data_IF_717227644344
#
_entry.id   IF_717227644344
#
_cell.length_a   1.000
_cell.length_b   1.000
_cell.length_c   1.000
_cell.angle_alpha   90.00
_cell.angle_beta   90.00
_cell.angle_gamma   90.00
#
_symmetry.space_group_name_H-M   'P 1'
#
loop_
_entity.id
_entity.type
_entity.pdbx_description
1 polymer ?
#
# COMPACT_ATOMS: atom_id res chain seq x y z
N UNK A 1 9.23 -27.20 -71.33
CA UNK A 1 9.22 -25.92 -69.61
C UNK A 1 8.31 -24.87 -69.29
N UNK A 2 7.31 -25.47 -70.03
CA UNK A 2 6.02 -24.16 -69.80
C UNK A 2 4.99 -25.55 -68.43
N UNK A 3 5.11 -26.99 -68.35
CA UNK A 3 4.33 -27.84 -67.89
C UNK A 3 4.80 -28.31 -66.27
N UNK A 4 7.08 -27.94 -66.30
CA UNK A 4 7.03 -27.99 -65.69
C UNK A 4 7.53 -27.30 -64.41
N UNK A 5 7.17 -25.66 -64.71
CA UNK A 5 7.30 -24.21 -64.01
C UNK A 5 5.91 -24.22 -63.25
N UNK A 6 4.54 -24.63 -64.19
CA UNK A 6 3.42 -24.86 -63.62
C UNK A 6 3.19 -25.69 -62.46
N UNK A 7 3.99 -26.62 -62.38
CA UNK A 7 3.81 -28.06 -61.74
C UNK A 7 4.48 -27.74 -60.59
N UNK A 8 5.87 -27.37 -60.62
CA UNK A 8 6.41 -26.49 -59.81
C UNK A 8 5.73 -25.46 -58.83
N UNK A 9 4.93 -24.19 -59.21
CA UNK A 9 4.23 -23.49 -58.32
C UNK A 9 2.98 -23.75 -57.87
N UNK A 10 2.47 -25.44 -58.58
CA UNK A 10 1.02 -25.80 -57.73
C UNK A 10 2.11 -26.06 -56.83
N UNK A 11 3.29 -26.94 -56.72
CA UNK A 11 3.82 -27.40 -55.77
C UNK A 11 4.11 -26.68 -54.25
N UNK A 12 4.28 -25.44 -54.99
CA UNK A 12 4.65 -24.68 -53.79
C UNK A 12 3.49 -23.97 -53.11
N UNK A 13 2.52 -23.78 -53.50
CA UNK A 13 1.29 -23.14 -53.01
C UNK A 13 0.89 -24.18 -52.23
N UNK A 14 0.84 -25.61 -52.71
CA UNK A 14 0.03 -26.36 -51.89
C UNK A 14 1.04 -26.77 -50.81
N UNK A 15 2.70 -26.92 -50.56
CA UNK A 15 3.22 -26.76 -49.55
C UNK A 15 3.08 -25.08 -48.51
N UNK A 16 2.39 -24.71 -49.41
CA UNK A 16 2.90 -23.33 -48.47
C UNK A 16 1.25 -23.06 -47.64
N UNK A 17 0.45 -23.46 -48.07
CA UNK A 17 -1.22 -23.88 -47.86
C UNK A 17 -0.92 -24.93 -46.62
N UNK A 18 -0.37 -26.07 -46.96
CA UNK A 18 -0.13 -27.40 -45.64
C UNK A 18 1.16 -26.67 -44.53
N UNK A 19 1.89 -26.09 -44.33
CA UNK A 19 2.43 -25.03 -43.74
C UNK A 19 1.67 -24.37 -42.63
N UNK A 20 0.59 -23.37 -43.48
CA UNK A 20 0.04 -22.68 -42.67
C UNK A 20 -1.33 -23.30 -41.93
N UNK A 21 -1.89 -25.10 -42.13
CA UNK A 21 -2.66 -25.35 -41.38
C UNK A 21 -2.28 -25.32 -39.94
N UNK A 22 -3.10 -25.25 -39.65
CA UNK A 22 -3.27 -25.34 -37.95
C UNK A 22 -3.47 -26.82 -37.54
N UNK A 23 -2.10 -27.21 -36.97
CA UNK A 23 -2.15 -28.29 -36.24
C UNK A 23 -2.15 -28.81 -34.70
N UNK A 24 -1.78 -29.50 -34.27
CA UNK A 24 -2.15 -29.31 -33.05
C UNK A 24 -0.97 -31.03 -32.24
N UNK A 25 -0.74 -30.37 -31.57
CA UNK A 25 1.06 -31.39 -30.48
C UNK A 25 -0.81 -31.38 -29.12
N UNK A 26 -0.92 -32.17 -29.14
CA UNK A 26 -1.76 -32.71 -27.93
C UNK A 26 -3.27 -31.69 -28.21
N UNK A 27 -3.58 -30.65 -26.95
CA UNK A 27 -4.49 -29.72 -26.96
C UNK A 27 -4.02 -28.62 -27.56
N UNK A 28 -2.79 -28.37 -27.69
CA UNK A 28 -1.86 -27.19 -28.24
C UNK A 28 -1.99 -26.99 -29.49
N UNK A 29 -2.90 -26.03 -29.99
CA UNK A 29 -2.81 -25.49 -31.52
C UNK A 29 -1.23 -24.71 -31.50
N UNK A 30 -1.01 -24.77 -33.03
CA UNK A 30 0.19 -24.51 -33.18
C UNK A 30 0.27 -24.01 -34.97
N UNK A 31 0.79 -22.71 -35.24
CA UNK A 31 0.93 -22.71 -36.74
C UNK A 31 2.37 -22.28 -37.66
N UNK A 32 2.85 -23.27 -38.18
CA UNK A 32 4.11 -22.69 -38.53
C UNK A 32 4.11 -21.16 -39.51
N UNK A 33 4.93 -20.40 -38.98
CA UNK A 33 4.87 -18.89 -40.08
C UNK A 33 6.26 -18.68 -40.63
N UNK A 34 6.45 -18.44 -41.92
CA UNK A 34 7.16 -18.08 -42.33
C UNK A 34 8.26 -16.49 -41.94
N UNK A 35 9.62 -16.94 -41.60
CA UNK A 35 10.33 -15.90 -40.69
C UNK A 35 9.90 -14.54 -40.55
N UNK A 36 8.85 -14.09 -41.75
CA UNK A 36 9.35 -12.22 -41.85
C UNK A 36 6.99 -12.32 -41.50
N UNK A 37 6.78 -13.52 -41.33
CA UNK A 37 5.46 -13.74 -41.05
C UNK A 37 4.73 -12.66 -39.93
N UNK A 38 3.66 -11.48 -39.97
CA UNK A 38 2.97 -11.47 -38.80
C UNK A 38 1.97 -11.97 -38.07
N UNK A 39 1.47 -12.25 -37.38
CA UNK A 39 0.04 -12.51 -37.06
C UNK A 39 -0.57 -10.99 -36.45
N UNK A 40 -1.77 -11.42 -37.25
CA UNK A 40 -2.67 -9.95 -37.04
C UNK A 40 -4.44 -10.39 -36.57
N UNK A 41 -4.64 -9.99 -35.28
CA UNK A 41 -5.81 -10.51 -34.61
C UNK A 41 -6.75 -9.31 -35.19
N UNK A 42 -7.89 -10.49 -35.99
CA UNK A 42 -8.96 -9.41 -36.69
C UNK A 42 -10.66 -9.22 -35.88
N UNK A 43 -10.37 -9.43 -34.28
CA UNK A 43 -10.92 -9.43 -33.22
C UNK A 43 -11.49 -8.05 -33.63
N UNK A 44 -10.57 -7.31 -33.47
CA UNK A 44 -11.35 -5.47 -33.57
C UNK A 44 -12.64 -4.99 -34.71
N UNK A 45 -12.37 -6.51 -36.01
CA UNK A 45 -13.83 -5.92 -37.00
C UNK A 45 -14.62 -6.46 -36.29
N UNK A 46 -15.07 -7.49 -35.66
CA UNK A 46 -15.98 -8.05 -34.73
C UNK A 46 -17.02 -7.13 -34.38
N UNK A 47 -18.57 -6.77 -34.16
CA UNK A 47 -19.35 -5.65 -33.39
C UNK A 47 -19.11 -6.10 -31.81
N UNK A 48 -18.41 -7.08 -31.23
CA UNK A 48 -18.32 -7.19 -30.12
C UNK A 48 -16.70 -8.12 -30.04
N UNK A 49 -16.13 -7.89 -29.06
CA UNK A 49 -15.14 -8.98 -28.34
C UNK A 49 -15.16 -10.57 -28.38
N UNK A 50 -14.68 -11.40 -28.82
CA UNK A 50 -15.23 -12.68 -28.60
C UNK A 50 -15.32 -13.27 -27.00
N UNK A 51 -14.21 -12.28 -26.22
CA UNK A 51 -15.19 -12.81 -24.44
C UNK A 51 -14.09 -11.67 -23.72
N UNK A 52 -14.81 -11.40 -22.62
CA UNK A 52 -14.63 -10.76 -21.77
C UNK A 52 -13.03 -10.81 -21.37
N UNK A 53 -11.81 -9.36 -21.29
CA UNK A 53 -10.86 -9.47 -20.99
C UNK A 53 -10.45 -7.95 -20.56
N UNK A 54 -9.31 -7.92 -19.65
CA UNK A 54 -8.79 -6.62 -19.35
C UNK A 54 -9.03 -6.50 -17.66
N UNK A 55 -8.40 -5.87 -17.65
CA UNK A 55 -8.02 -5.09 -15.55
C UNK A 55 -8.65 -3.80 -15.51
N UNK A 56 -9.48 -3.88 -14.50
CA UNK A 56 -10.39 -2.46 -14.45
C UNK A 56 -9.65 -2.59 -13.10
N UNK A 57 -9.25 -1.32 -13.01
CA UNK A 57 -8.70 -0.90 -11.47
C UNK A 57 -9.95 -0.03 -11.03
N UNK A 58 -10.71 -0.14 -9.86
CA UNK A 58 -11.48 0.46 -9.40
C UNK A 58 -10.96 1.47 -8.22
N UNK A 59 -11.62 2.63 -7.82
CA UNK A 59 -11.10 3.32 -6.83
C UNK A 59 -11.52 3.17 -5.56
N UNK A 60 -12.61 2.35 -5.53
CA UNK A 60 -13.53 2.44 -3.81
C UNK A 60 -14.07 0.67 -3.76
N UNK A 61 -14.34 0.42 -2.20
CA UNK A 61 -14.85 -0.45 -2.67
C UNK A 61 -16.18 -1.19 -2.76
N UNK A 62 -17.17 0.07 -3.46
CA UNK A 62 -18.38 0.32 -3.57
C UNK A 62 -18.20 -0.08 -5.28
N UNK A 63 -17.60 0.22 -5.95
CA UNK A 63 -17.04 -0.07 -7.23
C UNK A 63 -16.60 -1.23 -7.84
N UNK A 64 -15.69 -1.95 -6.45
CA UNK A 64 -15.00 -3.08 -6.54
C UNK A 64 -16.47 -4.23 -6.56
N UNK A 65 -17.17 -3.93 -5.34
CA UNK A 65 -18.49 -5.00 -4.90
C UNK A 65 -19.57 -4.99 -6.21
N UNK A 66 -19.70 -3.86 -6.74
CA UNK A 66 -20.13 -3.86 -8.01
C UNK A 66 -19.92 -4.39 -9.10
N UNK A 67 -18.91 -4.47 -9.20
CA UNK A 67 -18.13 -5.08 -10.96
C UNK A 67 -17.98 -6.77 -10.64
N UNK A 68 -17.91 -6.84 -9.04
CA UNK A 68 -17.77 -8.46 -8.79
C UNK A 68 -19.81 -8.90 -9.05
N UNK A 69 -20.45 -8.08 -8.62
CA UNK A 69 -21.98 -8.64 -8.66
C UNK A 69 -22.36 -8.62 -9.90
N UNK A 70 -21.68 -8.06 -10.72
CA UNK A 70 -21.97 -8.01 -12.02
C UNK A 70 -21.48 -9.24 -13.09
N UNK A 71 -20.07 -9.55 -12.66
CA UNK A 71 -19.45 -10.29 -13.25
C UNK A 71 -18.93 -11.82 -12.71
N UNK A 72 -19.89 -12.09 -11.48
CA UNK A 72 -18.92 -12.99 -10.66
C UNK A 72 -19.34 -14.23 -12.09
N UNK A 73 -19.04 -15.40 -11.68
CA UNK A 73 -19.32 -17.10 -12.11
C UNK A 73 -18.97 -17.95 -10.66
N UNK A 74 -20.08 -18.28 -10.66
CA UNK A 74 -19.63 -19.33 -9.10
C UNK A 74 -18.81 -20.67 -8.98
N UNK A 75 -18.16 -20.64 -10.36
CA UNK A 75 -17.32 -21.88 -10.80
C UNK A 75 -15.96 -21.39 -10.91
N UNK A 76 -15.99 -20.04 -11.77
CA UNK A 76 -14.30 -19.21 -11.57
C UNK A 76 -14.11 -18.17 -11.75
N UNK A 77 -14.89 -17.44 -10.42
CA UNK A 77 -14.77 -16.38 -9.87
C UNK A 77 -13.78 -17.03 -8.58
N UNK A 78 -12.67 -16.17 -8.41
CA UNK A 78 -11.52 -16.28 -7.15
C UNK A 78 -11.39 -14.46 -6.62
N UNK A 79 -11.26 -14.21 -5.60
CA UNK A 79 -10.56 -13.41 -4.87
C UNK A 79 -9.52 -13.19 -4.29
N UNK A 80 -8.62 -12.88 -4.46
CA UNK A 80 -7.35 -12.51 -4.00
C UNK A 80 -7.27 -11.46 -2.82
N UNK A 81 -6.59 -11.78 -1.58
CA UNK A 81 -6.53 -10.05 -0.88
C UNK A 81 -4.93 -10.30 -0.73
N UNK A 82 -4.04 -9.15 -1.02
CA UNK A 82 -2.58 -8.81 -0.88
C UNK A 82 -2.68 -7.56 0.61
N UNK A 83 -2.40 -8.25 1.44
CA UNK A 83 -2.04 -7.92 2.99
C UNK A 83 -1.21 -5.85 2.66
N UNK A 84 -0.06 -6.96 2.18
CA UNK A 84 1.10 -5.88 2.43
C UNK A 84 0.68 -4.66 1.64
N UNK A 85 0.08 -4.82 0.49
CA UNK A 85 -0.30 -3.84 -0.46
C UNK A 85 -1.26 -2.99 -0.79
N UNK A 86 -2.24 -3.89 0.59
CA UNK A 86 -3.84 -3.81 0.71
C UNK A 86 -4.61 -3.81 -0.46
N UNK A 87 -4.44 -4.74 -1.47
CA UNK A 87 -5.17 -5.14 -2.65
C UNK A 87 -6.43 -6.13 -3.26
N UNK A 88 -7.00 -5.48 -3.48
CA UNK A 88 -8.04 -6.84 -3.75
C UNK A 88 -8.37 -7.24 -4.91
N UNK A 89 -8.11 -8.50 -5.89
CA UNK A 89 -8.34 -8.99 -7.06
C UNK A 89 -9.05 -9.77 -7.02
N UNK A 90 -10.40 -9.47 -7.82
CA UNK A 90 -11.36 -10.75 -8.04
C UNK A 90 -11.25 -11.30 -9.81
N UNK A 91 -10.78 -12.27 -9.71
CA UNK A 91 -10.13 -13.18 -10.99
C UNK A 91 -11.34 -13.53 -11.41
N UNK A 92 -12.33 -13.21 -12.49
CA UNK A 92 -13.98 -13.75 -13.15
C UNK A 92 -13.59 -15.14 -13.82
N UNK A 93 -12.16 -15.13 -14.48
CA UNK A 93 -11.57 -16.31 -14.90
C UNK A 93 -10.92 -16.96 -14.58
N UNK A 94 -10.98 -17.50 -13.69
CA UNK A 94 -10.02 -18.21 -12.74
C UNK A 94 -9.82 -20.21 -13.11
N UNK A 95 -8.76 -20.25 -12.60
CA UNK A 95 -8.68 -21.93 -12.94
C UNK A 95 -10.00 -22.24 -11.63
N UNK A 96 -10.84 -23.35 -12.42
CA UNK A 96 -11.70 -24.27 -11.85
C UNK A 96 -11.87 -25.71 -11.47
N UNK A 97 -12.02 -26.49 -10.96
CA UNK A 97 -11.93 -27.95 -10.79
C UNK A 97 -12.07 -28.61 -12.13
N UNK A 98 -13.17 -28.14 -13.21
CA UNK A 98 -13.15 -28.53 -14.28
C UNK A 98 -12.55 -27.79 -15.46
N UNK A 99 -11.36 -27.58 -15.08
CA UNK A 99 -10.42 -26.69 -16.74
C UNK A 99 -9.71 -25.24 -16.19
N UNK A 100 -8.94 -25.14 -17.09
CA UNK A 100 -8.01 -24.36 -16.66
C UNK A 100 -8.57 -22.68 -17.36
N UNK A 101 -8.80 -21.27 -16.57
CA UNK A 101 -8.83 -20.35 -17.09
C UNK A 101 -7.86 -19.64 -17.86
N UNK A 102 -8.46 -18.07 -18.33
CA UNK A 102 -7.09 -17.64 -18.64
C UNK A 102 -6.68 -16.04 -17.46
N UNK A 103 -7.32 -16.12 -16.62
CA UNK A 103 -6.97 -15.15 -15.59
C UNK A 103 -6.67 -13.46 -15.92
N UNK A 104 -7.60 -13.22 -17.56
CA UNK A 104 -6.91 -12.02 -17.64
C UNK A 104 -8.33 -11.15 -17.75
N UNK A 105 -9.55 -11.46 -17.06
CA UNK A 105 -10.69 -10.67 -16.89
C UNK A 105 -10.53 -10.27 -15.06
N UNK A 106 -10.66 -9.36 -14.97
CA UNK A 106 -10.40 -8.23 -13.60
C UNK A 106 -10.63 -7.32 -13.24
N UNK A 107 -11.04 -7.56 -11.87
CA UNK A 107 -11.19 -6.26 -11.45
C UNK A 107 -10.45 -5.97 -10.39
N UNK A 108 -9.69 -4.95 -9.80
CA UNK A 108 -8.47 -4.87 -8.76
C UNK A 108 -8.94 -3.42 -8.12
N UNK A 109 -8.82 -3.66 -7.07
CA UNK A 109 -9.58 -2.61 -5.67
C UNK A 109 -7.63 -1.92 -4.72
N UNK A 110 -7.21 -1.50 -4.99
CA UNK A 110 -6.07 -0.82 -4.28
C UNK A 110 -6.65 0.02 -3.35
N UNK A 111 -6.45 -0.30 -1.76
CA UNK A 111 -6.93 0.41 -1.00
C UNK A 111 -6.18 1.92 -0.87
N UNK A 112 -6.82 3.02 -1.43
CA UNK A 112 -6.08 4.35 -1.25
C UNK A 112 -5.99 4.95 0.34
N UNK A 113 -4.64 4.71 0.36
CA UNK A 113 -4.30 5.46 2.03
C UNK A 113 -4.89 6.89 2.21
N UNK A 114 -5.16 7.12 3.04
CA UNK A 114 -5.63 8.69 3.68
C UNK A 114 -4.55 9.52 3.33
N UNK A 115 -4.81 11.00 3.50
CA UNK A 115 -4.00 11.75 3.22
C UNK A 115 -3.35 12.22 4.67
N UNK A 116 -3.81 12.09 5.61
CA UNK A 116 -3.72 12.02 6.86
C UNK A 116 -2.79 10.90 7.62
N UNK A 117 -2.99 9.35 7.12
CA UNK A 117 -1.97 8.57 7.44
C UNK A 117 -1.15 8.90 6.94
N UNK A 118 -0.94 9.22 5.28
CA UNK A 118 0.34 9.63 4.77
C UNK A 118 1.01 10.48 5.24
N UNK A 119 0.48 11.45 5.88
CA UNK A 119 1.22 12.64 6.63
C UNK A 119 1.90 12.15 8.03
N UNK A 120 0.82 11.67 8.62
CA UNK A 120 1.39 11.15 9.92
C UNK A 120 2.74 9.67 9.66
N UNK A 121 2.39 9.27 8.90
CA UNK A 121 3.33 7.99 8.78
C UNK A 121 4.47 8.15 7.77
N UNK A 122 4.78 9.55 7.15
CA UNK A 122 5.68 10.19 6.43
C UNK A 122 6.60 11.17 7.40
N UNK A 123 6.14 11.61 8.10
CA UNK A 123 6.82 12.69 9.71
C UNK A 123 7.03 11.57 10.43
N UNK A 124 6.85 10.03 11.05
CA UNK A 124 7.35 9.38 12.02
C UNK A 124 9.00 9.57 11.89
N UNK A 125 9.24 10.09 13.71
CA UNK A 125 10.66 9.89 13.92
C UNK A 125 11.32 10.97 13.24
N UNK A 126 10.68 11.66 11.99
CA UNK A 126 11.27 13.06 11.61
C UNK A 126 11.79 13.99 12.46
N UNK A 127 13.05 14.61 12.60
CA UNK A 127 13.45 15.63 13.55
C UNK A 127 13.05 17.33 13.13
N UNK A 128 11.87 17.77 13.64
CA UNK A 128 11.99 19.21 13.14
C UNK A 128 12.77 20.12 14.06
N UNK A 129 12.89 21.85 13.74
CA UNK A 129 13.19 22.50 15.13
C UNK A 129 11.90 22.66 15.78
N UNK A 130 11.75 23.49 16.46
CA UNK A 130 10.61 24.14 17.66
C UNK A 130 9.16 24.38 16.65
N UNK A 131 9.89 25.43 15.89
CA UNK A 131 8.95 25.74 14.97
C UNK A 131 8.16 25.52 13.74
N UNK A 132 9.05 24.41 13.16
CA UNK A 132 8.35 23.89 12.08
C UNK A 132 7.82 22.26 12.80
N UNK A 133 8.13 21.73 14.07
CA UNK A 133 7.03 20.85 14.81
C UNK A 133 5.81 21.59 15.33
N UNK A 134 5.71 22.59 15.75
CA UNK A 134 4.68 23.45 16.31
C UNK A 134 3.86 24.00 15.01
N UNK A 135 4.08 24.19 13.68
CA UNK A 135 3.78 24.70 12.46
C UNK A 135 3.05 22.85 11.89
N UNK A 136 3.57 21.89 12.21
CA UNK A 136 3.30 21.00 11.72
C UNK A 136 1.90 20.51 12.37
N UNK A 137 2.31 20.72 13.56
CA UNK A 137 0.90 19.71 14.92
C UNK A 137 -0.58 21.41 14.69
N UNK A 138 -0.05 22.66 13.97
CA UNK A 138 -1.32 23.41 14.07
C UNK A 138 -2.07 22.97 12.63
N UNK A 139 -1.55 22.63 11.70
CA UNK A 139 -1.95 22.45 10.27
C UNK A 139 -2.98 21.48 10.74
N UNK A 140 -2.37 20.21 11.42
CA UNK A 140 -2.64 18.60 11.78
C UNK A 140 -4.11 18.55 12.50
N UNK A 141 -4.15 20.00 13.85
CA UNK A 141 -4.96 20.11 14.72
C UNK A 141 -6.17 19.40 14.95
N UNK A 142 -6.83 19.05 13.74
CA UNK A 142 -7.48 18.01 13.94
C UNK A 142 -7.66 16.92 14.02
N UNK A 143 -6.77 15.92 13.61
CA UNK A 143 -5.93 15.11 14.15
C UNK A 143 -6.25 14.44 15.49
N UNK A 144 -5.46 14.93 16.37
CA UNK A 144 -5.48 14.92 17.71
C UNK A 144 -6.72 14.82 18.82
N UNK A 145 -6.54 13.61 19.30
CA UNK A 145 -7.28 13.40 19.96
C UNK A 145 -7.49 13.46 21.61
N UNK A 146 -5.89 13.80 21.83
CA UNK A 146 -5.66 13.67 23.23
C UNK A 146 -4.31 14.11 23.23
N UNK A 147 -3.84 15.15 24.14
CA UNK A 147 -4.58 15.87 24.83
C UNK A 147 -5.41 16.80 23.72
N UNK A 148 -6.50 17.57 24.64
CA UNK A 148 -6.78 18.10 23.23
C UNK A 148 -5.97 19.51 23.00
N UNK A 149 -6.76 19.13 21.60
CA UNK A 149 -5.25 19.70 20.35
C UNK A 149 -5.15 21.09 20.64
N UNK A 150 -6.04 22.15 21.57
CA UNK A 150 -5.78 23.42 21.86
C UNK A 150 -4.14 23.12 23.18
N UNK A 151 -4.33 22.64 23.45
CA UNK A 151 -2.76 22.04 24.74
C UNK A 151 -1.99 21.38 23.98
N UNK A 152 -1.55 20.32 23.01
CA UNK A 152 -0.62 20.04 22.37
C UNK A 152 -0.09 21.20 21.57
N UNK A 153 -0.74 22.21 20.65
CA UNK A 153 -0.34 23.11 20.22
C UNK A 153 0.43 24.11 21.17
N UNK A 154 -0.18 24.17 22.51
CA UNK A 154 0.89 25.54 23.33
C UNK A 154 1.69 24.54 24.07
N UNK A 155 2.01 23.36 24.32
CA UNK A 155 3.12 22.53 24.33
C UNK A 155 3.78 22.78 23.38
N UNK A 156 3.76 22.73 22.14
CA UNK A 156 4.93 22.51 20.77
C UNK A 156 5.19 23.91 21.07
N UNK A 157 4.98 24.92 21.33
CA UNK A 157 4.77 26.23 20.92
C UNK A 157 5.76 26.82 22.38
N UNK A 158 5.31 26.79 23.31
CA UNK A 158 6.15 27.07 24.29
C UNK A 158 7.03 26.06 25.56
N UNK A 159 7.28 24.86 24.80
CA UNK A 159 8.17 23.62 25.33
C UNK A 159 9.55 24.42 25.39
N UNK A 160 10.02 24.20 27.07
CA UNK A 160 11.20 24.80 27.29
C UNK A 160 12.03 23.94 27.62
N UNK A 161 12.55 23.10 26.96
CA UNK A 161 13.57 21.95 27.79
C UNK A 161 15.00 22.62 28.55
N UNK A 162 14.71 22.40 29.68
CA UNK A 162 16.14 22.66 30.67
C UNK A 162 17.33 21.43 30.82
N UNK A 163 18.36 21.28 30.43
CA UNK A 163 19.49 20.43 30.19
C UNK A 163 20.06 21.00 31.88
N UNK A 164 20.26 19.93 33.08
CA UNK A 164 20.85 19.90 33.96
C UNK A 164 21.59 18.82 33.71
N UNK A 165 22.79 19.03 33.84
CA UNK A 165 24.08 18.23 33.75
C UNK A 165 23.85 17.90 35.08
N UNK A 166 23.70 17.09 35.87
CA UNK A 166 24.20 16.58 37.20
C UNK A 166 25.56 15.35 36.90
N UNK A 167 26.84 16.02 37.56
CA UNK A 167 27.68 14.91 37.38
C UNK A 167 27.07 14.22 39.01
N UNK A 168 26.83 12.83 38.19
CA UNK A 168 26.95 12.14 39.54
C UNK A 168 27.77 11.40 40.29
N UNK A 169 28.64 11.23 39.24
CA UNK A 169 29.92 10.63 40.04
C UNK A 169 31.00 10.53 39.21
N UNK A 170 32.60 11.89 39.52
CA UNK A 170 33.60 11.34 38.61
C UNK A 170 34.21 10.19 39.53
N UNK A 171 34.65 9.28 38.72
CA UNK A 171 35.12 8.05 39.28
C UNK A 171 36.67 8.08 38.23
N UNK A 172 37.26 8.71 39.35
CA UNK A 172 38.97 8.26 38.97
C UNK A 172 39.65 7.27 38.50
N UNK A 173 39.93 6.33 37.44
CA UNK A 173 40.17 5.39 36.69
C UNK A 173 41.66 5.43 37.46
N UNK A 174 42.61 4.18 37.56
CA UNK A 174 43.47 3.73 38.05
C UNK A 174 44.81 4.35 37.01
N UNK A 175 44.32 4.57 36.26
CA UNK A 175 45.31 5.19 34.80
C UNK A 175 45.32 6.65 34.83
N UNK A 176 44.73 7.20 35.46
CA UNK A 176 44.23 8.84 35.47
C UNK A 176 43.71 9.22 34.55
N UNK A 177 42.51 8.97 34.11
CA UNK A 177 41.53 9.11 32.95
C UNK A 177 40.30 9.51 33.97
N UNK A 178 39.74 9.98 33.62
CA UNK A 178 38.09 10.54 34.50
C UNK A 178 37.20 10.19 33.46
N UNK A 179 36.52 8.67 34.06
CA UNK A 179 35.05 8.64 33.16
C UNK A 179 33.78 9.21 34.04
N UNK A 180 33.48 9.72 33.07
CA UNK A 180 32.10 10.96 33.24
C UNK A 180 30.70 10.03 33.38
N UNK A 181 30.00 9.62 34.16
CA UNK A 181 28.89 8.96 33.63
C UNK A 181 27.92 10.15 33.84
N UNK A 182 27.49 10.76 32.10
CA UNK A 182 26.46 11.59 32.03
C UNK A 182 25.05 11.05 31.72
N UNK A 183 24.31 11.32 33.22
CA UNK A 183 23.09 11.29 32.95
C UNK A 183 22.34 12.62 32.58
N UNK A 184 21.81 12.67 30.79
CA UNK A 184 21.16 13.77 30.62
C UNK A 184 19.89 13.34 31.21
N UNK A 185 19.47 14.31 32.39
CA UNK A 185 17.96 14.55 32.45
C UNK A 185 17.42 15.72 31.64
N UNK A 186 16.56 15.41 30.72
CA UNK A 186 16.24 16.37 30.33
C UNK A 186 14.35 16.53 30.95
N UNK A 187 14.35 17.93 31.85
CA UNK A 187 12.90 17.78 32.07
C UNK A 187 12.59 19.18 31.00
N UNK A 188 11.31 18.95 30.33
CA UNK A 188 10.04 19.75 30.05
C UNK A 188 9.31 20.20 30.53
N UNK A 189 9.03 21.60 30.44
CA UNK A 189 7.70 22.48 30.67
C UNK A 189 7.57 23.45 30.17
N UNK A 190 6.37 24.38 30.21
CA UNK A 190 5.59 25.28 29.13
C UNK A 190 6.34 26.51 29.62
N UNK A 191 6.22 27.30 28.90
CA UNK A 191 6.42 28.87 29.24
C UNK A 191 6.06 29.48 30.70
N UNK A 192 4.17 28.99 30.43
CA UNK A 192 3.75 29.57 31.57
C UNK A 192 3.63 28.66 32.82
N UNK A 193 4.19 27.14 32.68
CA UNK A 193 4.90 26.67 33.89
C UNK A 193 3.42 25.53 34.48
N UNK A 194 2.37 25.89 33.18
CA UNK A 194 0.57 25.15 33.94
C UNK A 194 0.51 23.93 33.40
N UNK A 195 1.22 23.30 31.89
CA UNK A 195 0.97 22.28 31.39
C UNK A 195 1.74 21.44 31.75
N UNK A 196 1.09 20.34 31.87
CA UNK A 196 2.64 18.86 31.86
C UNK A 196 2.91 18.51 30.43
N UNK A 197 4.40 18.39 30.21
CA UNK A 197 4.60 17.70 28.80
C UNK A 197 4.25 16.23 28.51
N UNK A 198 2.68 15.84 28.01
CA UNK A 198 3.09 14.51 27.98
C UNK A 198 4.27 13.53 27.22
N UNK A 199 3.72 12.50 27.27
CA UNK A 199 5.09 10.99 27.40
C UNK A 199 4.49 11.07 26.16
N UNK A 200 3.14 10.75 25.79
CA UNK A 200 2.10 10.34 24.58
C UNK A 200 1.00 11.10 24.33
N UNK A 201 0.71 11.45 22.78
CA UNK A 201 -0.37 11.79 22.89
C UNK A 201 -0.97 10.99 21.49
N UNK A 202 -2.52 10.82 21.29
CA UNK A 202 -3.47 10.29 20.51
C UNK A 202 -3.96 11.02 19.29
N UNK A 203 -4.01 10.50 18.15
CA UNK A 203 -4.32 10.80 17.25
C UNK A 203 -5.26 9.87 16.31
N UNK A 204 -6.49 10.79 15.93
CA UNK A 204 -7.68 10.01 14.98
C UNK A 204 -7.35 9.99 13.92
N UNK A 205 -7.00 9.01 12.95
CA UNK A 205 -7.49 9.62 11.53
C UNK A 205 -7.78 7.87 11.10
N UNK A 206 -7.89 8.18 10.17
CA UNK A 206 -8.96 7.15 8.64
C UNK A 206 -7.21 6.36 8.29
N UNK A 207 -7.22 5.13 8.11
CA UNK A 207 -5.73 4.54 7.20
C UNK A 207 -6.40 4.65 6.32
N UNK A 208 -7.54 4.26 5.17
CA UNK A 208 -7.64 4.26 4.25
C UNK A 208 -8.91 5.26 3.68
N UNK A 209 -8.48 5.60 3.00
CA UNK A 209 -9.78 7.05 2.08
C UNK A 209 -11.25 6.92 2.07
N UNK A 210 -11.55 7.67 2.97
CA UNK A 210 -13.36 7.53 3.40
C UNK A 210 -13.46 6.42 4.21
N UNK A 211 -12.43 5.95 5.16
CA UNK A 211 -12.49 4.67 5.95
C UNK A 211 -12.75 5.15 7.68
N UNK A 212 -13.25 4.34 8.46
CA UNK A 212 -13.21 4.45 9.55
C UNK A 212 -11.54 5.03 10.63
N UNK A 213 -12.06 5.71 11.71
CA UNK A 213 -10.87 6.78 12.01
C UNK A 213 -9.90 5.77 12.94
N UNK A 214 -9.14 5.81 13.54
CA UNK A 214 -8.67 5.18 14.18
C UNK A 214 -7.82 5.86 15.36
N UNK A 215 -8.00 5.57 16.57
CA UNK A 215 -6.98 6.31 17.82
C UNK A 215 -5.79 5.37 17.35
N UNK A 216 -4.83 6.13 17.43
CA UNK A 216 -3.38 5.99 16.94
C UNK A 216 -2.56 6.77 18.33
N UNK A 217 -1.53 6.19 18.94
CA UNK A 217 -0.74 6.88 19.99
C UNK A 217 0.56 6.71 19.52
N UNK A 218 1.14 8.04 19.84
CA UNK A 218 2.34 9.00 19.71
C UNK A 218 3.46 9.15 20.78
N UNK A 219 4.32 8.28 20.96
CA UNK A 219 5.27 9.31 21.84
C UNK A 219 5.76 10.34 21.21
N UNK A 220 5.69 11.40 22.48
CA UNK A 220 6.43 12.50 21.89
C UNK A 220 7.94 12.88 22.11
N UNK A 221 8.49 13.00 21.73
CA UNK A 221 10.04 13.13 21.73
C UNK A 221 10.78 14.78 21.27
N UNK A 222 11.43 14.41 22.36
CA UNK A 222 12.70 15.79 22.51
C UNK A 222 13.89 15.66 22.66
N UNK A 223 14.71 16.53 22.15
CA UNK A 223 16.15 17.09 22.63
C UNK A 223 16.81 18.36 22.61
N UNK A 224 17.68 18.86 23.27
CA UNK A 224 18.30 20.03 23.13
C UNK A 224 19.78 19.38 21.97
N UNK A 225 19.76 20.06 21.16
CA UNK A 225 20.98 19.99 20.14
C UNK A 225 21.80 21.23 20.05
N UNK A 226 22.99 21.98 20.03
CA UNK A 226 23.71 22.79 19.66
C UNK A 226 22.70 24.04 19.94
N UNK A 227 22.22 24.40 21.37
CA UNK A 227 21.67 25.23 21.77
C UNK A 227 20.32 25.17 21.13
N UNK A 228 19.55 24.23 20.15
CA UNK A 228 18.27 24.42 19.63
C UNK A 228 17.62 23.41 20.41
N UNK A 229 16.23 23.18 20.67
CA UNK A 229 15.76 22.18 20.65
C UNK A 229 15.26 21.58 18.95
N UNK A 230 15.07 20.31 19.09
CA UNK A 230 14.76 19.44 18.07
C UNK A 230 13.32 18.95 18.98
N UNK A 231 12.30 18.68 18.09
CA UNK A 231 10.96 17.63 18.42
C UNK A 231 10.68 16.67 17.33
N UNK A 232 10.26 15.32 17.47
CA UNK A 232 9.46 14.80 16.74
C UNK A 232 9.06 13.67 17.64
N UNK A 233 7.61 12.96 16.93
CA UNK A 233 7.11 11.76 17.47
C UNK A 233 7.36 10.74 17.34
N UNK A 234 6.87 9.13 17.19
CA UNK A 234 6.94 8.26 17.01
C UNK A 234 5.53 7.34 17.39
N UNK A 235 5.08 6.95 15.97
CA UNK A 235 3.88 6.42 15.82
C UNK A 235 4.40 4.70 16.89
N UNK A 236 3.44 4.77 18.02
CA UNK A 236 3.16 3.54 18.38
C UNK A 236 2.69 2.01 17.66
N UNK A 237 3.03 1.21 17.15
CA UNK A 237 2.52 0.04 16.27
C UNK A 237 1.68 0.30 15.37
N UNK A 238 1.92 1.07 14.02
CA UNK A 238 1.19 1.80 13.07
C UNK A 238 0.80 0.41 12.30
N UNK A 239 1.62 -0.30 12.21
CA UNK A 239 1.21 -1.91 11.56
C UNK A 239 0.09 -2.26 11.82
N UNK A 240 -0.04 -2.15 13.44
CA UNK A 240 -1.39 -3.12 13.80
C UNK A 240 -2.72 -2.16 13.59
N UNK A 241 -2.31 -0.98 13.12
CA UNK A 241 -3.47 -0.47 12.71
C UNK A 241 -4.45 -0.42 11.72
N UNK A 242 -3.02 -0.50 10.74
CA UNK A 242 -3.00 -0.85 8.86
C UNK A 242 -3.55 -1.88 9.00
N UNK A 243 -3.25 -3.25 9.85
CA UNK A 243 -3.70 -4.22 9.54
C UNK A 243 -5.35 -4.48 10.07
N UNK A 244 -5.68 -3.93 11.38
CA UNK A 244 -6.62 -3.93 11.51
C UNK A 244 -7.97 -3.46 10.84
N UNK A 245 -7.19 -2.62 9.67
CA UNK A 245 -8.36 -1.14 8.85
C UNK A 245 -8.15 -2.21 7.50
N UNK A 246 -7.23 -2.77 7.06
CA UNK A 246 -7.19 -3.88 6.19
C UNK A 246 -8.10 -4.76 6.35
N UNK A 247 -8.18 -5.67 7.51
CA UNK A 247 -8.87 -6.51 8.14
C UNK A 247 -10.64 -6.16 7.91
N UNK A 248 -10.65 -5.20 8.51
CA UNK A 248 -12.18 -4.94 8.51
C UNK A 248 -12.80 -4.55 7.03
N UNK A 249 -11.89 -4.13 5.93
CA UNK A 249 -12.29 -3.96 4.55
C UNK A 249 -12.45 -5.66 3.94
N UNK A 250 -11.36 -6.41 4.26
CA UNK A 250 -11.42 -7.75 3.92
C UNK A 250 -12.78 -8.63 4.72
N UNK A 251 -13.46 -8.40 5.55
CA UNK A 251 -14.30 -8.97 6.24
C UNK A 251 -16.03 -8.17 5.93
N UNK A 252 -15.57 -7.24 5.22
CA UNK A 252 -16.82 -6.29 4.73
C UNK A 252 -17.25 -7.07 3.10
N UNK A 253 -15.57 -6.82 2.15
CA UNK A 253 -15.88 -7.79 1.54
C UNK A 253 -16.44 -9.20 1.27
N UNK A 254 -15.74 -10.20 1.81
CA UNK A 254 -16.16 -11.56 2.37
C UNK A 254 -17.55 -11.36 1.91
N UNK A 255 -18.47 -11.17 3.12
CA UNK A 255 -19.44 -10.84 3.50
C UNK A 255 -20.75 -10.59 2.33
N UNK A 256 -20.14 -9.16 1.85
CA UNK A 256 -20.59 -9.09 0.94
C UNK A 256 -20.82 -9.91 -0.89
N UNK A 257 -19.45 -10.61 -0.84
CA UNK A 257 -19.52 -11.30 -2.24
C UNK A 257 -20.13 -12.77 -1.39
N UNK A 258 -19.92 -12.93 -0.62
CA UNK A 258 -20.52 -14.31 0.54
C UNK A 258 -19.45 -15.65 -0.14
N UNK A 259 -18.16 -14.73 -0.51
CA UNK A 259 -16.74 -15.82 -0.62
C UNK A 259 -15.62 -15.56 0.05
N UNK A 260 -14.96 -16.70 0.65
CA UNK A 260 -13.65 -16.80 1.23
C UNK A 260 -12.82 -16.50 0.07
N UNK A 261 -11.79 -15.47 0.85
CA UNK A 261 -10.82 -14.58 0.44
C UNK A 261 -9.36 -15.05 0.20
N UNK A 262 -8.84 -15.13 -0.70
CA UNK A 262 -7.27 -15.86 -0.99
C UNK A 262 -6.70 -15.19 -0.51
N UNK A 263 -5.56 -15.17 0.53
CA UNK A 263 -4.50 -14.96 1.12
C UNK A 263 -3.20 -14.86 0.00
N UNK A 264 -2.88 -13.86 -1.06
CA UNK A 264 -2.28 -13.87 -2.28
C UNK A 264 -1.48 -12.59 -2.64
N UNK A 265 0.20 -12.49 -2.93
CA UNK A 265 0.89 -11.28 -3.25
C UNK A 265 -0.60 -11.01 -4.91
N UNK A 266 -0.71 -9.67 -5.48
CA UNK A 266 -1.63 -9.53 -6.58
C UNK A 266 -0.76 -8.36 -7.25
#
# INVERSE_FOLDING_TARGET
>A
MQELQYNQAQTVAQLTTQALEVRRVGETPFITLPEESRVEGLEHFLPRPTRRRGIINVQDQAGFLTLFKRYRNEQETVIYADREEAIFKAVFNDHSSDGTGWRDHVSRYACPKSNEWQTWTRNDGEKMSQEQFAHFIEQNLVDIVEPVSAEMLEISRSLIAKKSASFSSAIRLSDGSHQFSYDEDIKGSTKSGNLAVPETFKIGIPVFLNGTGYAIEARLRYRIKDQSLEMWYELIRPHDVFEDAFNAIHAEISKETGMELIAAEC
#
